data_IF_794362976617
#
_entry.id   IF_794362976617
#
_cell.length_a   1.000
_cell.length_b   1.000
_cell.length_c   1.000
_cell.angle_alpha   90.00
_cell.angle_beta   90.00
_cell.angle_gamma   90.00
#
_symmetry.space_group_name_H-M   'P 1'
#
loop_
_entity.id
_entity.type
_entity.pdbx_description
1 polymer ?
#
# COMPACT_ATOMS: atom_id res chain seq x y z
N UNK A 1 -1.57 -47.17 8.58
CA UNK A 1 -1.73 -46.27 9.55
C UNK A 1 -0.88 -45.13 10.09
N UNK A 2 -1.22 -44.10 9.72
CA UNK A 2 -0.10 -42.84 9.31
C UNK A 2 0.72 -42.56 11.11
N UNK A 3 1.79 -41.81 10.55
CA UNK A 3 2.23 -40.61 11.47
C UNK A 3 3.18 -40.29 10.32
N UNK A 4 3.04 -39.51 9.50
CA UNK A 4 3.97 -38.30 8.74
C UNK A 4 4.11 -36.95 9.31
N UNK A 5 4.86 -36.58 10.07
CA UNK A 5 5.32 -35.68 11.23
C UNK A 5 5.86 -34.48 10.20
N UNK A 6 4.38 -33.50 9.92
CA UNK A 6 4.36 -32.84 9.07
C UNK A 6 5.20 -31.29 10.13
N UNK A 7 6.65 -31.41 9.34
CA UNK A 7 7.58 -30.24 9.28
C UNK A 7 6.67 -28.83 9.21
N UNK A 8 5.85 -28.25 10.03
CA UNK A 8 5.82 -27.03 9.47
C UNK A 8 6.40 -26.10 9.57
N UNK A 9 7.30 -25.64 8.24
CA UNK A 9 8.53 -24.65 8.37
C UNK A 9 7.97 -23.44 9.18
N UNK A 10 7.87 -23.01 10.31
CA UNK A 10 7.22 -21.85 11.50
C UNK A 10 7.96 -20.78 10.07
N UNK A 11 7.71 -19.93 9.72
CA UNK A 11 7.41 -18.43 9.08
C UNK A 11 8.81 -17.98 9.98
N UNK A 12 9.76 -17.83 9.42
CA UNK A 12 10.92 -17.21 10.51
C UNK A 12 11.35 -15.87 9.51
N UNK A 13 10.06 -15.47 8.85
CA UNK A 13 11.07 -13.86 7.76
C UNK A 13 10.34 -12.79 8.21
N UNK A 14 9.59 -12.79 9.27
CA UNK A 14 9.10 -11.44 9.39
C UNK A 14 9.74 -10.32 10.67
N UNK A 15 10.45 -10.85 11.40
CA UNK A 15 11.73 -10.38 12.00
C UNK A 15 12.80 -8.94 11.27
N UNK A 16 13.01 -9.70 9.98
CA UNK A 16 14.02 -8.66 9.56
C UNK A 16 14.10 -7.93 7.99
N UNK A 17 12.43 -8.06 7.70
CA UNK A 17 12.18 -7.31 6.39
C UNK A 17 12.26 -6.27 6.75
N UNK A 18 13.27 -5.25 5.96
CA UNK A 18 13.24 -3.52 6.01
C UNK A 18 11.52 -3.08 4.69
N UNK A 19 10.83 -2.46 5.30
CA UNK A 19 9.93 -1.54 4.07
C UNK A 19 9.66 -0.62 3.91
N UNK A 20 9.57 0.10 2.37
CA UNK A 20 9.85 1.77 1.95
C UNK A 20 8.49 2.00 1.34
N UNK A 21 7.77 2.42 1.71
CA UNK A 21 7.12 3.42 0.82
C UNK A 21 7.73 4.96 0.47
N UNK A 22 8.04 4.81 -0.46
CA UNK A 22 8.61 6.14 -1.47
C UNK A 22 7.01 6.58 -1.89
N UNK A 23 6.73 7.77 -1.42
CA UNK A 23 5.41 8.84 -2.05
C UNK A 23 5.82 9.39 -3.15
N UNK A 24 4.86 9.21 -4.58
CA UNK A 24 4.81 9.79 -5.37
C UNK A 24 4.84 11.77 -5.15
N UNK A 25 4.91 12.04 -5.58
CA UNK A 25 4.67 13.43 -5.77
C UNK A 25 3.32 13.57 -6.47
N UNK A 26 2.59 14.47 -6.20
CA UNK A 26 1.27 14.60 -6.66
C UNK A 26 0.65 15.23 -8.19
N UNK A 27 0.07 15.59 -8.79
CA UNK A 27 -0.17 16.56 -9.56
C UNK A 27 0.01 17.99 -8.94
N UNK A 28 0.28 18.67 -10.13
CA UNK A 28 0.68 20.56 -9.76
C UNK A 28 -0.28 20.85 -9.02
N UNK A 29 -1.45 21.03 -8.79
CA UNK A 29 -2.77 21.33 -8.01
C UNK A 29 -3.15 20.96 -6.57
N UNK A 30 -2.00 19.65 -6.18
CA UNK A 30 -2.59 18.97 -5.02
C UNK A 30 -1.34 18.98 -4.13
N UNK A 31 -1.70 19.34 -2.93
CA UNK A 31 -0.66 19.15 -2.14
C UNK A 31 -0.29 17.43 -1.10
N UNK A 32 0.70 16.82 -0.84
CA UNK A 32 0.88 15.53 -0.25
C UNK A 32 -0.08 15.34 0.23
N UNK A 33 -0.36 16.44 1.29
CA UNK A 33 -1.58 16.12 2.36
C UNK A 33 -2.90 15.81 2.06
N UNK A 34 -3.15 17.00 1.18
CA UNK A 34 -4.96 16.51 0.56
C UNK A 34 -4.81 15.35 -0.56
N UNK A 35 -3.57 14.90 -1.24
CA UNK A 35 -3.99 13.73 -1.84
C UNK A 35 -3.35 12.32 -1.01
N UNK A 36 -2.58 12.39 -0.01
CA UNK A 36 -2.24 11.43 0.51
C UNK A 36 -3.73 11.13 1.55
N UNK A 37 -4.29 12.16 2.45
CA UNK A 37 -5.26 11.99 2.93
C UNK A 37 -6.84 12.22 2.24
N UNK A 38 -6.63 11.89 1.33
CA UNK A 38 -8.02 11.69 0.03
C UNK A 38 -8.51 10.47 0.41
N UNK A 39 -9.99 10.55 1.06
CA UNK A 39 -10.61 9.10 0.84
C UNK A 39 -10.68 8.40 0.00
N UNK A 40 -10.92 7.06 -0.17
CA UNK A 40 -11.46 5.82 -0.68
C UNK A 40 -11.87 5.36 -0.15
N UNK A 41 -13.09 5.08 0.02
CA UNK A 41 -14.07 4.40 0.74
C UNK A 41 -14.16 4.74 2.25
N UNK A 42 -14.05 6.35 2.80
CA UNK A 42 -14.61 6.53 4.03
C UNK A 42 -12.40 6.74 4.97
N UNK A 43 -11.67 5.48 4.02
CA UNK A 43 -10.28 5.69 4.76
C UNK A 43 -9.28 6.15 3.68
N UNK A 44 -8.70 6.91 4.25
CA UNK A 44 -7.35 8.25 3.94
C UNK A 44 -6.43 6.94 2.79
N UNK A 45 -6.18 7.85 1.64
CA UNK A 45 -5.21 6.91 0.88
C UNK A 45 -3.99 6.12 1.24
N UNK A 46 -3.10 7.00 2.04
CA UNK A 46 -2.11 6.61 2.54
C UNK A 46 -2.28 5.44 3.24
N UNK A 47 -3.18 5.75 4.63
CA UNK A 47 -3.46 4.92 5.51
C UNK A 47 -4.30 3.58 5.03
N UNK A 48 -4.85 3.46 4.09
CA UNK A 48 -5.05 1.93 3.41
C UNK A 48 -3.92 1.42 3.38
N UNK A 49 -2.90 2.11 2.70
CA UNK A 49 -1.73 1.25 2.47
C UNK A 49 -1.18 0.78 3.56
N UNK A 50 -0.78 1.71 4.61
CA UNK A 50 -0.42 1.58 5.94
C UNK A 50 -1.30 0.08 6.78
N UNK A 51 -2.26 0.33 6.71
CA UNK A 51 -3.52 -0.78 7.34
C UNK A 51 -2.91 -2.36 6.63
N UNK A 52 -2.92 -2.32 5.32
CA UNK A 52 -2.49 -3.26 4.63
C UNK A 52 -1.21 -4.17 4.82
N UNK A 53 -0.06 -3.02 4.94
CA UNK A 53 1.33 -3.09 5.68
C UNK A 53 1.12 -4.34 7.18
N UNK A 54 0.61 -3.42 7.60
CA UNK A 54 0.05 -3.71 8.95
C UNK A 54 -0.64 -5.53 9.38
N UNK A 55 -1.68 -5.93 8.04
CA UNK A 55 -2.26 -7.03 8.35
C UNK A 55 -1.31 -7.60 7.63
N UNK A 56 -0.20 -7.68 6.93
CA UNK A 56 0.87 -8.36 6.18
C UNK A 56 1.48 -8.86 7.04
N UNK A 57 1.94 -8.08 8.41
CA UNK A 57 2.91 -8.13 9.41
C UNK A 57 3.99 -7.74 9.58
N UNK A 58 4.30 -6.75 8.90
CA UNK A 58 5.30 -5.71 8.37
C UNK A 58 4.74 -4.48 9.89
N UNK A 59 6.15 -4.96 10.80
CA UNK A 59 6.40 -3.92 12.07
C UNK A 59 6.72 -2.93 12.06
N UNK A 60 7.58 -2.64 10.97
CA UNK A 60 8.66 -1.11 10.60
C UNK A 60 8.44 -1.00 9.36
N UNK A 61 7.82 0.76 8.81
CA UNK A 61 8.02 1.29 7.73
C UNK A 61 8.73 2.48 7.64
N UNK A 62 9.56 2.78 6.71
CA UNK A 62 10.03 3.72 6.06
C UNK A 62 9.41 4.50 5.24
N UNK A 63 8.85 6.16 5.52
CA UNK A 63 7.82 6.34 4.47
C UNK A 63 8.97 7.61 3.91
N UNK A 64 9.34 7.32 2.84
CA UNK A 64 10.05 8.19 1.81
C UNK A 64 9.58 9.30 1.10
N UNK A 65 10.11 10.76 0.96
CA UNK A 65 9.76 11.80 0.36
C UNK A 65 10.37 12.67 0.50
N UNK A 66 11.07 12.99 -1.34
CA UNK A 66 12.24 14.05 -1.07
C UNK A 66 11.58 15.68 -1.07
N UNK A 67 10.73 15.55 -0.14
CA UNK A 67 10.66 17.07 0.62
C UNK A 67 9.85 16.83 2.00
N UNK A 68 9.80 17.35 2.91
CA UNK A 68 9.19 17.52 4.10
C UNK A 68 7.84 17.31 4.46
N UNK A 69 7.54 16.77 4.76
CA UNK A 69 6.21 16.52 4.67
C UNK A 69 5.31 16.67 6.54
N UNK A 70 5.64 17.83 7.40
CA UNK A 70 5.38 17.65 8.69
C UNK A 70 4.08 17.43 8.91
N UNK A 71 3.21 18.35 7.97
CA UNK A 71 1.71 18.26 8.24
C UNK A 71 1.42 16.33 8.34
N UNK A 72 1.39 15.68 6.79
CA UNK A 72 1.34 14.37 6.79
C UNK A 72 1.79 13.72 8.08
N UNK A 73 2.73 13.70 8.29
CA UNK A 73 3.17 13.16 9.37
C UNK A 73 2.51 13.35 11.14
N UNK A 74 2.34 14.55 10.90
CA UNK A 74 1.06 14.86 12.60
C UNK A 74 -0.40 14.30 12.07
N UNK A 75 -0.69 13.89 11.06
CA UNK A 75 -1.93 13.46 10.83
C UNK A 75 -2.05 11.83 11.13
N UNK A 76 -0.79 11.10 10.59
CA UNK A 76 -0.12 9.85 10.90
C UNK A 76 -0.19 9.43 12.60
N UNK A 77 0.48 10.57 13.16
CA UNK A 77 0.93 10.14 14.39
C UNK A 77 -0.57 10.28 15.17
N UNK A 78 -1.64 10.77 14.95
CA UNK A 78 -3.06 11.42 15.95
C UNK A 78 -3.70 9.77 15.57
N UNK A 79 -3.13 8.85 14.31
CA UNK A 79 -4.01 7.60 14.20
C UNK A 79 -3.91 6.44 15.01
N UNK A 80 -4.62 6.79 15.98
CA UNK A 80 -4.70 5.58 17.39
C UNK A 80 -4.40 4.22 16.93
N UNK A 81 -4.93 3.86 15.27
CA UNK A 81 -5.11 2.59 14.82
C UNK A 81 -3.59 1.52 14.93
N UNK A 82 -2.83 2.60 14.23
CA UNK A 82 -1.31 2.61 13.77
C UNK A 82 -0.70 1.75 14.76
N UNK A 83 -0.19 0.37 14.74
CA UNK A 83 0.74 -0.10 15.48
C UNK A 83 1.96 -0.54 15.39
N UNK A 84 2.60 -0.19 13.71
CA UNK A 84 3.69 -0.50 13.21
C UNK A 84 4.37 1.09 13.32
N UNK A 85 6.03 0.35 13.45
CA UNK A 85 7.02 1.92 13.73
C UNK A 85 7.15 2.51 12.55
N UNK A 86 6.66 4.22 12.55
CA UNK A 86 6.93 4.97 11.26
C UNK A 86 8.14 5.54 11.47
N UNK A 87 8.94 5.26 10.45
CA UNK A 87 10.01 6.20 10.12
C UNK A 87 10.19 7.24 9.12
N UNK A 88 10.37 8.38 8.96
CA UNK A 88 10.15 9.41 8.22
C UNK A 88 11.28 9.94 7.43
N UNK A 89 12.15 9.69 5.77
CA UNK A 89 12.82 10.08 5.37
C UNK A 89 12.54 10.45 4.32
N UNK A 90 13.91 11.77 4.29
CA UNK A 90 13.66 12.89 3.48
C UNK A 90 15.04 12.61 2.37
N UNK A 91 16.15 11.87 2.83
CA UNK A 91 17.43 11.96 2.02
C UNK A 91 17.63 10.41 1.26
N UNK A 92 17.72 10.30 0.42
CA UNK A 92 17.53 8.78 -0.23
C UNK A 92 18.99 7.75 0.37
N UNK A 93 20.02 8.52 0.75
CA UNK A 93 21.08 7.85 1.23
C UNK A 93 20.91 7.09 2.26
N UNK A 94 19.93 8.07 3.55
CA UNK A 94 19.47 7.41 4.99
C UNK A 94 19.01 6.43 4.50
N UNK A 95 17.76 6.09 3.55
CA UNK A 95 16.99 4.92 3.01
C UNK A 95 18.00 3.70 2.71
N UNK A 96 18.89 3.87 1.95
CA UNK A 96 20.06 2.84 1.21
C UNK A 96 20.47 2.98 2.63
N UNK A 97 21.37 3.20 3.50
CA UNK A 97 21.78 3.23 4.33
C UNK A 97 21.15 1.88 5.83
N UNK A 98 19.92 2.61 5.70
CA UNK A 98 18.63 1.37 6.70
C UNK A 98 18.91 0.57 5.98
N UNK A 99 18.30 0.33 4.89
CA UNK A 99 18.39 -1.29 4.41
C UNK A 99 19.85 -2.15 3.45
N UNK A 100 20.43 -1.45 3.91
CA UNK A 100 21.83 -2.41 3.33
C UNK A 100 22.12 -3.70 3.60
N UNK A 101 21.52 -4.24 5.05
CA UNK A 101 21.82 -5.48 5.56
C UNK A 101 20.71 -6.50 5.58
N UNK A 102 19.33 -5.79 4.82
CA UNK A 102 18.08 -6.39 5.20
C UNK A 102 17.87 -6.90 3.43
N UNK A 103 16.71 -7.91 4.02
CA UNK A 103 15.79 -8.26 2.90
C UNK A 103 14.95 -6.87 2.65
N UNK A 104 14.63 -6.55 1.61
CA UNK A 104 13.76 -4.85 1.49
C UNK A 104 12.80 -5.32 0.44
N UNK A 105 11.72 -4.69 0.84
CA UNK A 105 10.19 -4.76 0.08
C UNK A 105 10.00 -2.85 -0.49
N UNK A 106 10.17 -2.45 -1.31
CA UNK A 106 9.70 -1.00 -1.82
C UNK A 106 8.27 -1.20 -2.23
N UNK A 107 7.19 -0.64 -2.24
CA UNK A 107 6.35 -0.45 -2.28
C UNK A 107 5.93 0.87 -3.33
N UNK A 108 5.41 0.96 -4.08
CA UNK A 108 5.27 2.14 -5.32
C UNK A 108 3.74 2.73 -4.15
N UNK A 109 4.16 3.72 -4.18
CA UNK A 109 2.99 4.79 -2.90
C UNK A 109 2.17 5.71 -3.36
N UNK A 110 2.43 5.65 -5.14
CA UNK A 110 1.32 5.64 -5.89
C UNK A 110 0.11 4.94 -6.11
N UNK A 111 0.49 3.32 -5.62
CA UNK A 111 -0.64 2.47 -6.15
C UNK A 111 -1.42 2.30 -4.80
N UNK A 112 -2.77 0.98 -4.84
CA UNK A 112 -3.11 0.65 -3.47
C UNK A 112 -2.71 -0.43 -3.56
N UNK A 113 -2.06 -1.30 -2.37
CA UNK A 113 -1.58 -2.81 -2.00
C UNK A 113 -2.61 -3.41 -1.10
N UNK A 114 -2.67 -4.84 -1.60
CA UNK A 114 -3.44 -5.96 -0.73
C UNK A 114 -2.63 -6.71 -0.21
N UNK A 115 -2.64 -6.68 0.72
CA UNK A 115 -2.19 -8.00 1.66
C UNK A 115 -1.87 -9.05 1.20
N UNK A 116 -2.54 -9.84 0.20
CA UNK A 116 -1.68 -10.84 -0.75
C UNK A 116 -0.88 -10.41 -1.55
N UNK A 117 -0.74 -9.24 -2.11
CA UNK A 117 0.47 -8.76 -2.82
C UNK A 117 1.81 -8.15 -2.49
N UNK A 118 1.44 -7.84 -0.80
CA UNK A 118 2.45 -7.53 0.46
C UNK A 118 3.61 -8.71 0.75
N UNK A 119 2.30 -9.47 1.22
CA UNK A 119 2.84 -10.22 1.65
C UNK A 119 3.89 -11.92 0.85
N UNK A 120 3.35 -11.76 -0.62
CA UNK A 120 3.73 -12.41 -2.23
C UNK A 120 5.44 -11.34 -1.83
N UNK A 121 5.12 -10.10 -1.97
CA UNK A 121 6.60 -9.17 -2.09
C UNK A 121 7.71 -9.29 -1.22
N UNK A 122 7.24 -9.77 0.47
CA UNK A 122 8.04 -10.23 1.47
C UNK A 122 8.53 -11.54 1.14
N UNK A 123 8.39 -12.12 0.04
CA UNK A 123 8.64 -13.74 -0.03
C UNK A 123 9.78 -13.31 -1.23
N UNK A 124 10.61 -13.47 -0.13
CA UNK A 124 12.23 -13.41 -1.08
C UNK A 124 12.99 -14.82 -1.73
N UNK A 125 12.26 -15.84 -1.15
CA UNK A 125 13.19 -17.16 -1.74
C UNK A 125 12.34 -18.16 -2.61
N UNK A 126 11.09 -17.65 -2.64
CA UNK A 126 10.16 -18.66 -4.00
C UNK A 126 10.30 -17.65 -5.30
N UNK A 127 10.54 -18.12 -6.57
CA UNK A 127 10.19 -17.43 -7.75
C UNK A 127 8.74 -16.32 -7.52
N UNK A 128 9.21 -15.21 -7.53
CA UNK A 128 8.41 -14.29 -7.75
C UNK A 128 6.77 -14.09 -8.19
N UNK A 129 5.84 -13.81 -7.76
CA UNK A 129 4.79 -14.12 -8.77
C UNK A 129 5.18 -12.68 -9.80
N UNK A 130 5.81 -13.19 -11.20
CA UNK A 130 6.34 -11.83 -12.23
C UNK A 130 5.08 -10.83 -12.59
N UNK A 131 4.23 -11.19 -11.87
CA UNK A 131 2.76 -10.52 -12.55
C UNK A 131 2.44 -9.53 -11.33
N UNK A 132 3.22 -9.22 -10.09
CA UNK A 132 3.08 -8.55 -8.72
C UNK A 132 4.28 -8.08 -8.54
N UNK A 133 5.67 -8.97 -8.47
CA UNK A 133 6.96 -8.58 -7.67
C UNK A 133 7.95 -9.02 -8.65
N UNK A 134 8.85 -7.77 -8.75
CA UNK A 134 10.18 -7.94 -9.44
C UNK A 134 11.22 -7.72 -8.61
N UNK A 135 11.94 -8.71 -8.31
CA UNK A 135 13.39 -8.63 -7.72
C UNK A 135 14.30 -7.69 -8.48
N UNK A 136 15.08 -6.68 -7.84
CA UNK A 136 15.65 -5.10 -8.41
C UNK A 136 17.13 -5.53 -7.63
N UNK A 137 18.43 -5.26 -8.45
CA UNK A 137 19.20 -5.55 -7.90
C UNK A 137 19.55 -3.51 -6.89
N UNK A 138 20.68 -3.96 -5.71
CA UNK A 138 20.97 -2.81 -4.69
C UNK A 138 20.78 -1.67 -5.84
N UNK A 139 22.39 -2.06 -6.81
CA UNK A 139 22.41 -0.78 -7.53
C UNK A 139 21.72 0.12 -8.73
N UNK A 140 20.31 -0.08 -8.68
CA UNK A 140 19.24 0.17 -9.30
C UNK A 140 18.26 0.65 -8.39
N UNK A 141 18.08 0.44 -6.73
CA UNK A 141 17.09 0.88 -5.95
C UNK A 141 17.86 2.24 -5.91
N UNK A 142 18.15 2.83 -6.17
CA UNK A 142 18.50 4.34 -5.77
C UNK A 142 17.20 5.37 -7.14
N UNK A 143 17.36 4.33 -8.23
CA UNK A 143 17.26 5.11 -9.52
C UNK A 143 15.56 4.51 -9.31
N UNK A 144 15.13 3.41 -8.84
CA UNK A 144 13.57 2.67 -8.50
C UNK A 144 13.08 3.76 -7.37
N UNK A 145 13.78 4.44 -6.58
CA UNK A 145 13.00 5.36 -5.73
C UNK A 145 12.52 6.59 -6.02
N UNK A 146 13.96 6.80 -6.91
CA UNK A 146 13.85 8.28 -7.71
C UNK A 146 12.24 8.48 -8.87
N UNK A 147 12.16 7.57 -9.65
CA UNK A 147 11.20 6.81 -10.32
C UNK A 147 10.35 7.15 -9.61
N UNK A 148 9.70 6.91 -8.52
CA UNK A 148 8.76 6.47 -8.12
C UNK A 148 8.29 7.79 -7.30
N UNK A 149 9.30 8.39 -6.98
CA UNK A 149 9.08 10.07 -6.34
C UNK A 149 8.69 10.72 -7.21
N UNK A 150 9.05 10.77 -8.47
CA UNK A 150 8.72 11.36 -9.75
C UNK A 150 6.99 11.09 -10.59
N UNK A 151 6.77 9.79 -10.24
CA UNK A 151 5.14 9.42 -10.57
C UNK A 151 5.73 9.03 -12.02
N UNK A 152 6.97 8.38 -12.40
CA UNK A 152 7.15 7.89 -13.72
C UNK A 152 7.06 6.17 -13.46
N UNK A 153 6.89 5.78 -14.58
CA UNK A 153 6.73 4.03 -14.70
C UNK A 153 8.27 3.52 -14.15
N UNK A 154 8.70 3.11 -13.31
CA UNK A 154 9.77 2.12 -13.50
C UNK A 154 9.96 1.49 -14.29
N UNK A 155 10.54 1.26 -15.17
CA UNK A 155 11.47 0.33 -16.12
C UNK A 155 12.40 -0.69 -15.57
N UNK A 156 11.34 -2.13 -15.74
CA UNK A 156 12.13 -3.04 -14.59
C UNK A 156 12.96 -3.87 -16.47
N UNK A 157 14.02 -4.07 -15.70
CA UNK A 157 15.20 -5.33 -16.39
C UNK A 157 14.73 -6.15 -15.46
N UNK A 158 14.43 -7.22 -15.89
CA UNK A 158 14.81 -8.57 -14.88
C UNK A 158 16.27 -8.48 -14.69
N UNK A 159 16.48 -8.64 -13.23
CA UNK A 159 18.04 -9.45 -13.20
C UNK A 159 18.43 -10.16 -14.48
N UNK A 160 19.40 -10.35 -14.18
CA UNK A 160 20.03 -11.71 -15.32
C UNK A 160 21.15 -12.56 -14.65
N UNK A 161 21.05 -12.33 -13.20
CA UNK A 161 21.55 -13.32 -12.32
C UNK A 161 21.27 -13.87 -11.48
N UNK A 162 21.35 -15.40 -11.40
CA UNK A 162 20.83 -15.65 -10.59
C UNK A 162 21.19 -15.94 -8.83
N UNK A 163 21.38 -14.61 -8.68
CA UNK A 163 21.57 -14.02 -7.17
C UNK A 163 20.21 -13.99 -6.60
N UNK A 164 20.41 -14.48 -5.45
CA UNK A 164 19.22 -14.36 -4.14
C UNK A 164 19.10 -12.53 -4.23
N UNK A 165 18.30 -11.98 -5.12
CA UNK A 165 17.64 -10.27 -4.91
C UNK A 165 17.76 -10.36 -3.42
N UNK A 166 17.89 -9.57 -2.22
CA UNK A 166 17.39 -8.69 -1.09
C UNK A 166 16.68 -7.94 -1.54
N UNK A 167 16.38 -6.95 -2.31
CA UNK A 167 15.30 -6.58 -2.76
C UNK A 167 14.29 -6.83 -3.52
N UNK A 168 12.86 -6.72 -3.20
CA UNK A 168 11.84 -6.60 -3.89
C UNK A 168 10.99 -5.30 -4.51
N UNK A 169 10.60 -4.84 -5.45
CA UNK A 169 10.04 -4.16 -6.00
C UNK A 169 8.78 -4.57 -6.16
N UNK A 170 7.34 -3.87 -5.78
CA UNK A 170 6.00 -4.36 -5.51
C UNK A 170 5.33 -2.66 -6.20
N UNK A 171 5.27 -2.44 -7.66
CA UNK A 171 3.94 -1.54 -8.23
C UNK A 171 3.46 -1.53 -8.30
N UNK A 172 2.91 -2.53 -7.81
CA UNK A 172 0.79 -2.43 -7.17
C UNK A 172 0.56 -2.95 -8.79
N UNK A 173 -0.63 -3.34 -8.83
CA UNK A 173 -1.15 -3.44 -10.35
C UNK A 173 -1.36 -2.39 -11.00
N UNK A 174 -1.88 -2.68 -12.12
CA UNK A 174 -1.74 -1.33 -12.97
C UNK A 174 -3.30 -0.46 -12.82
N UNK A 175 -4.37 -1.41 -12.01
CA UNK A 175 -5.68 -0.74 -11.95
C UNK A 175 -5.51 -0.45 -10.53
N UNK A 176 -4.72 -0.53 -10.01
CA UNK A 176 -4.61 -0.06 -8.58
C UNK A 176 -4.17 1.38 -8.33
N UNK A 177 -3.04 1.53 -9.45
CA UNK A 177 -2.67 3.23 -9.89
C UNK A 177 -3.44 4.19 -9.11
N UNK A 178 -2.90 5.27 -8.58
CA UNK A 178 -3.76 6.75 -8.44
C UNK A 178 -2.53 7.88 -9.06
N UNK A 179 -2.44 8.14 -10.01
CA UNK A 179 -1.83 9.10 -10.70
C UNK A 179 -2.58 10.57 -10.74
N UNK A 180 -3.86 10.61 -11.30
CA UNK A 180 -4.81 11.33 -11.31
C UNK A 180 -6.23 11.64 -10.35
N UNK A 181 -7.05 13.10 -9.98
CA UNK A 181 -7.73 12.88 -9.23
C UNK A 181 -9.32 11.99 -9.39
N UNK A 182 -9.00 11.51 -10.74
CA UNK A 182 -10.04 10.47 -10.90
C UNK A 182 -10.02 9.18 -10.46
N UNK A 183 -9.01 8.61 -10.06
CA UNK A 183 -8.91 7.60 -10.19
C UNK A 183 -8.68 6.80 -8.54
N UNK A 184 -8.98 8.28 -7.73
CA UNK A 184 -9.47 7.81 -6.34
C UNK A 184 -11.24 7.80 -6.40
N UNK A 185 -11.96 7.45 -6.99
CA UNK A 185 -13.22 7.44 -7.71
C UNK A 185 -13.02 5.65 -8.54
N UNK A 186 -12.43 5.79 -9.02
CA UNK A 186 -12.23 4.38 -10.01
C UNK A 186 -12.10 3.23 -8.49
N UNK A 187 -10.98 3.51 -7.86
CA UNK A 187 -10.98 2.88 -6.50
C UNK A 187 -11.76 2.60 -5.97
N UNK A 188 -12.14 3.64 -5.44
CA UNK A 188 -13.50 3.85 -4.56
C UNK A 188 -14.82 2.87 -5.08
N UNK A 189 -15.12 2.57 -6.85
CA UNK A 189 -16.14 1.99 -6.80
C UNK A 189 -15.35 0.52 -7.19
N UNK A 190 -13.90 0.22 -7.45
CA UNK A 190 -13.60 -1.52 -7.04
C UNK A 190 -13.53 -1.95 -6.25
N UNK A 191 -13.41 -1.18 -5.33
CA UNK A 191 -13.29 -1.87 -3.39
C UNK A 191 -14.90 -2.23 -2.99
N UNK A 192 -15.46 -1.06 -3.51
CA UNK A 192 -17.34 -1.43 -3.20
C UNK A 192 -17.81 -2.83 -4.06
N UNK A 193 -17.22 -2.88 -5.30
CA UNK A 193 -17.38 -4.07 -6.11
C UNK A 193 -16.93 -5.23 -5.68
N UNK A 194 -15.96 -5.36 -5.10
CA UNK A 194 -14.76 -6.15 -4.60
C UNK A 194 -14.94 -6.35 -3.68
N UNK A 195 -15.84 -6.00 -2.58
CA UNK A 195 -16.09 -6.10 -1.06
C UNK A 195 -17.60 -7.05 -1.37
N UNK A 196 -18.14 -7.45 -2.53
CA UNK A 196 -19.31 -8.80 -1.99
C UNK A 196 -20.65 -7.84 -2.58
N UNK A 197 -20.42 -6.50 -2.73
CA UNK A 197 -22.16 -6.32 -3.24
C UNK A 197 -22.00 -6.72 -4.65
N UNK A 198 -21.71 -7.91 -5.31
CA UNK A 198 -22.19 -8.32 -6.04
C UNK A 198 -23.15 -9.35 -5.83
N UNK A 199 -23.02 -9.60 -4.23
CA UNK A 199 -24.13 -10.95 -4.12
C UNK A 199 -24.55 -10.34 -2.58
N UNK A 200 -25.47 -9.79 -2.70
CA UNK A 200 -26.33 -8.78 -0.96
C UNK A 200 -25.81 -9.71 0.37
N UNK A 201 -25.35 -8.34 1.03
CA UNK A 201 -25.83 -8.56 2.29
C UNK A 201 -25.19 -7.41 3.17
N UNK A 202 -23.90 -6.55 2.69
CA UNK A 202 -23.18 -5.39 3.71
C UNK A 202 -24.00 -4.24 3.51
N UNK A 203 -24.13 -3.91 2.08
CA UNK A 203 -24.73 -2.49 1.86
C UNK A 203 -25.80 -2.61 2.49
N UNK A 204 -26.87 -3.27 1.81
CA UNK A 204 -28.44 -3.66 2.63
C UNK A 204 -28.59 -3.10 3.48
N UNK A 205 -27.66 -3.14 4.94
CA UNK A 205 -28.02 -2.66 6.14
C UNK A 205 -27.41 -1.68 6.32
N UNK A 206 -26.66 -1.03 5.53
CA UNK A 206 -26.24 0.31 6.33
C UNK A 206 -26.43 1.53 4.47
N UNK A 207 -26.20 1.29 3.96
CA UNK A 207 -26.67 2.16 2.86
C UNK A 207 -28.35 2.23 2.87
N UNK A 208 -29.20 1.21 2.57
CA UNK A 208 -30.55 1.32 2.80
C UNK A 208 -31.11 1.80 3.93
N UNK A 209 -30.04 1.54 4.81
CA UNK A 209 -30.48 2.14 6.50
C UNK A 209 -30.70 3.85 6.25
N UNK A 210 -29.12 4.50 5.71
CA UNK A 210 -29.50 5.66 5.55
C UNK A 210 -29.67 6.29 4.46
N UNK A 211 -29.99 5.68 3.55
CA UNK A 211 -30.54 6.24 2.53
C UNK A 211 -32.62 5.92 2.70
N UNK A 212 -32.98 4.89 3.28
CA UNK A 212 -34.17 4.62 3.81
C UNK A 212 -34.89 5.80 4.76
N UNK A 213 -33.94 5.97 6.08
CA UNK A 213 -34.04 6.89 6.72
C UNK A 213 -34.48 8.31 6.10
N UNK A 214 -33.05 8.68 5.40
CA UNK A 214 -33.16 9.75 4.75
C UNK A 214 -34.69 10.68 4.17
N UNK A 215 -35.05 9.07 2.86
CA UNK A 215 -36.28 9.40 2.42
C UNK A 215 -37.40 9.02 2.94
N UNK A 216 -37.88 8.17 3.96
CA UNK A 216 -38.79 8.14 4.96
C UNK A 216 -39.17 9.64 6.20
N UNK A 217 -37.88 10.54 6.16
CA UNK A 217 -37.75 11.56 7.28
C UNK A 217 -38.27 12.88 6.00
N UNK A 218 -38.36 12.66 4.42
CA UNK A 218 -38.87 13.61 3.45
C UNK A 218 -40.34 12.94 3.62
N UNK A 219 -40.33 11.81 3.42
CA UNK A 219 -42.01 11.79 3.03
C UNK A 219 -42.64 11.98 4.28
N UNK A 220 -41.94 11.68 5.40
CA UNK A 220 -43.17 12.03 6.70
C UNK A 220 -43.51 13.56 7.21
N UNK A 221 -42.43 14.41 6.59
CA UNK A 221 -42.12 15.63 6.41
C UNK A 221 -43.30 17.28 5.31
N UNK A 222 -43.46 16.27 4.69
CA UNK A 222 -44.36 16.69 3.26
C UNK A 222 -45.77 16.83 3.60
N UNK A 223 -46.62 17.76 4.27
CA UNK A 223 -48.24 17.51 4.47
C UNK A 223 -49.06 17.18 2.98
N UNK A 224 -49.78 16.40 3.04
CA UNK A 224 -50.70 16.37 1.76
C UNK A 224 -51.14 17.29 1.38
#
# INVERSE_FOLDING_TARGET
>A
MHKIDSNIPVSIASENTCVVLPLSRPPSNWSMVDWYWKKICGIPFLLRNIFSLQRSGVNSLIIYSNTENTALHKKLFKENKLTLKLTFETNITEVVRATKNYPTLILNGGALHTKQEIESGMNFTNQPDEALVYPIDRTIMTETLNQIIMGNKVSLTPSSDNQESLINFLPGKNDSHINKPEDFFIQHKNLLQGSGLSNDSFMDKTITRFFSRQLTRFFLKTPL
#
